data_IF_082772071542
#
_entry.id   IF_082772071542
#
_cell.length_a   1.000
_cell.length_b   1.000
_cell.length_c   1.000
_cell.angle_alpha   90.00
_cell.angle_beta   90.00
_cell.angle_gamma   90.00
#
_symmetry.space_group_name_H-M   'P 1'
#
loop_
_entity.id
_entity.type
_entity.pdbx_description
1 polymer ?
#
# COMPACT_ATOMS: atom_id res chain seq x y z
N UNK A 1 15.46 28.45 24.56
CA UNK A 1 14.92 27.57 23.59
C UNK A 1 14.05 27.34 23.64
N UNK A 2 13.03 27.82 22.51
CA UNK A 2 11.55 27.27 22.46
C UNK A 2 11.09 25.47 22.40
N UNK A 3 10.23 25.24 22.99
CA UNK A 3 10.23 23.86 23.28
C UNK A 3 10.32 22.89 21.30
N UNK A 4 9.53 24.37 20.49
CA UNK A 4 9.65 23.99 19.05
C UNK A 4 10.86 23.45 18.35
N UNK A 5 11.72 24.55 18.68
CA UNK A 5 13.33 24.27 18.22
C UNK A 5 14.02 22.98 18.89
N UNK A 6 13.41 22.58 20.02
CA UNK A 6 13.96 21.56 20.48
C UNK A 6 13.53 19.90 20.06
N UNK A 7 11.82 20.38 19.50
CA UNK A 7 11.26 19.26 18.48
C UNK A 7 12.08 19.21 17.08
N UNK A 8 12.15 20.18 16.56
CA UNK A 8 12.80 20.18 15.35
C UNK A 8 14.84 19.73 15.36
N UNK A 9 14.87 19.74 16.21
CA UNK A 9 16.76 19.14 16.38
C UNK A 9 16.69 17.85 16.83
N UNK A 10 15.67 17.50 17.99
CA UNK A 10 15.08 15.74 17.96
C UNK A 10 14.95 15.54 16.79
N UNK A 11 14.21 15.93 15.16
CA UNK A 11 13.77 15.23 14.62
C UNK A 11 14.85 15.18 13.56
N UNK A 12 15.69 16.35 13.43
CA UNK A 12 17.09 16.45 12.87
C UNK A 12 18.32 15.32 12.83
N UNK A 13 18.38 14.89 14.67
CA UNK A 13 19.06 13.70 15.33
C UNK A 13 18.65 12.78 14.67
N UNK A 14 17.27 12.19 14.48
CA UNK A 14 16.66 10.98 13.79
C UNK A 14 17.24 11.06 12.73
N UNK A 15 16.72 12.11 11.53
CA UNK A 15 16.73 11.57 10.48
C UNK A 15 18.42 11.99 9.80
N UNK A 16 19.21 12.17 10.75
CA UNK A 16 20.57 12.40 10.61
C UNK A 16 21.50 10.29 10.58
N UNK A 17 20.48 9.66 11.51
CA UNK A 17 21.02 8.74 11.76
C UNK A 17 20.32 7.56 11.30
N UNK A 18 19.20 7.59 10.49
CA UNK A 18 18.56 7.06 9.69
C UNK A 18 18.86 6.68 8.55
N UNK A 19 18.95 5.54 7.75
CA UNK A 19 19.72 5.03 6.56
C UNK A 19 19.21 4.22 5.59
N UNK A 20 17.54 3.98 5.94
CA UNK A 20 16.64 3.48 5.00
C UNK A 20 16.85 2.24 5.51
N UNK A 21 17.31 1.43 5.85
CA UNK A 21 17.47 -0.08 5.90
C UNK A 21 16.71 -0.90 6.80
N UNK A 22 15.58 -0.06 7.38
CA UNK A 22 14.44 -1.08 8.09
C UNK A 22 13.42 0.25 7.83
N UNK A 23 12.25 -0.39 8.36
CA UNK A 23 10.99 0.76 7.89
C UNK A 23 11.47 1.80 9.05
N UNK A 24 11.48 3.26 8.71
CA UNK A 24 11.02 4.03 9.51
C UNK A 24 10.15 3.97 10.61
N UNK A 25 9.06 3.50 10.79
CA UNK A 25 8.13 3.17 12.22
C UNK A 25 8.52 2.27 13.22
N UNK A 26 9.61 1.56 12.39
CA UNK A 26 10.56 0.40 13.26
C UNK A 26 11.49 1.44 13.84
N UNK A 27 12.51 2.10 12.85
CA UNK A 27 13.73 2.68 13.97
C UNK A 27 13.06 3.59 14.87
N UNK A 28 11.85 4.67 14.29
CA UNK A 28 11.83 5.49 15.46
C UNK A 28 11.13 4.97 16.58
N UNK A 29 10.45 3.82 16.65
CA UNK A 29 10.58 2.89 17.88
C UNK A 29 11.10 2.96 18.77
N UNK A 30 12.35 1.91 18.17
CA UNK A 30 13.59 1.55 18.63
C UNK A 30 14.29 2.83 19.35
N UNK A 31 14.15 3.94 18.46
CA UNK A 31 15.26 4.90 19.05
C UNK A 31 14.51 5.62 20.27
N UNK A 32 12.98 5.80 20.05
CA UNK A 32 12.48 6.26 21.75
C UNK A 32 12.27 4.97 22.69
N UNK A 33 12.59 3.90 22.69
CA UNK A 33 12.91 2.83 24.08
C UNK A 33 14.02 3.16 24.27
N UNK A 34 14.87 3.38 23.63
CA UNK A 34 16.73 4.34 23.96
C UNK A 34 16.39 5.36 24.59
N UNK A 35 15.66 6.32 24.54
CA UNK A 35 15.60 8.20 24.88
C UNK A 35 14.10 8.17 25.57
N UNK A 36 14.55 7.19 26.87
CA UNK A 36 13.03 7.78 27.89
C UNK A 36 12.72 8.86 28.09
N UNK A 37 13.53 10.25 27.29
CA UNK A 37 13.54 11.37 28.06
C UNK A 37 12.32 12.22 27.49
N UNK A 38 11.31 11.55 26.32
CA UNK A 38 10.70 11.94 25.40
C UNK A 38 9.15 11.07 25.83
N UNK A 39 8.25 12.02 26.28
CA UNK A 39 6.57 11.52 26.46
C UNK A 39 6.00 11.03 25.24
N UNK A 40 4.73 10.76 25.46
CA UNK A 40 3.78 10.40 24.54
C UNK A 40 4.17 11.77 23.73
N UNK A 41 3.42 12.99 23.73
CA UNK A 41 2.98 13.82 23.13
C UNK A 41 4.56 14.32 22.24
N UNK A 42 5.44 14.19 22.67
CA UNK A 42 6.46 14.82 22.09
C UNK A 42 7.48 13.80 20.90
N UNK A 43 6.95 12.07 21.29
CA UNK A 43 7.00 10.84 20.24
C UNK A 43 6.36 11.50 19.12
N UNK A 44 5.36 11.48 19.27
CA UNK A 44 3.84 11.62 18.54
C UNK A 44 4.46 13.23 17.37
N UNK A 45 4.75 14.23 17.95
CA UNK A 45 4.96 14.99 17.42
C UNK A 45 6.59 15.20 16.91
N UNK A 46 7.46 14.99 17.28
CA UNK A 46 8.86 14.29 16.59
C UNK A 46 8.87 13.55 15.18
N UNK A 47 8.17 12.46 15.70
CA UNK A 47 7.70 11.77 14.72
C UNK A 47 7.45 11.97 13.40
N UNK A 48 6.05 12.96 13.44
CA UNK A 48 5.18 13.65 12.55
C UNK A 48 6.24 14.66 11.80
N UNK A 49 7.31 15.21 12.14
CA UNK A 49 8.06 16.24 11.89
C UNK A 49 9.10 15.13 10.77
N UNK A 50 9.59 14.11 11.37
CA UNK A 50 10.02 13.20 10.26
C UNK A 50 9.55 12.67 8.79
N UNK A 51 8.43 12.51 9.31
CA UNK A 51 7.44 12.09 7.96
C UNK A 51 7.23 13.17 7.04
N UNK A 52 7.08 14.48 7.85
CA UNK A 52 6.99 15.84 6.68
C UNK A 52 8.36 15.86 6.13
N UNK A 53 9.50 15.66 6.69
CA UNK A 53 10.90 15.24 6.18
C UNK A 53 10.97 14.63 4.81
N UNK A 54 10.33 13.49 4.81
CA UNK A 54 10.22 12.66 3.84
C UNK A 54 9.30 12.48 2.54
N UNK A 55 8.49 13.54 3.45
CA UNK A 55 7.35 13.66 2.33
C UNK A 55 7.88 14.96 1.36
N UNK A 56 8.71 15.83 2.03
CA UNK A 56 8.91 17.14 1.19
C UNK A 56 10.38 17.35 0.33
N UNK A 57 11.16 15.93 0.89
CA UNK A 57 12.86 15.78 0.70
C UNK A 57 12.50 15.40 -1.25
N UNK A 58 13.30 15.93 -2.36
CA UNK A 58 13.32 14.67 -2.97
C UNK A 58 14.25 13.73 -2.87
N UNK A 59 14.02 12.37 -3.74
CA UNK A 59 14.77 11.63 -3.55
C UNK A 59 16.54 12.15 -4.01
N UNK A 60 17.05 11.44 -2.84
CA UNK A 60 18.80 12.09 -3.53
C UNK A 60 19.34 11.34 -5.28
N UNK A 61 19.20 12.32 -5.94
CA UNK A 61 19.58 12.28 -7.17
C UNK A 61 20.84 11.59 -7.64
N UNK A 62 21.35 10.93 -7.88
CA UNK A 62 23.04 10.20 -8.43
C UNK A 62 23.16 11.08 -9.31
N UNK A 63 22.89 12.19 -9.67
CA UNK A 63 23.28 12.91 -10.95
C UNK A 63 22.57 14.54 -10.94
N UNK A 64 23.63 15.14 -9.59
CA UNK A 64 24.08 16.35 -9.65
C UNK A 64 22.99 17.76 -10.43
N UNK A 65 21.94 17.53 -9.87
CA UNK A 65 21.97 18.52 -9.85
C UNK A 65 21.84 19.36 -8.40
N UNK A 66 22.88 20.41 -8.49
CA UNK A 66 23.21 21.27 -7.17
C UNK A 66 22.24 21.46 -6.65
N UNK A 67 21.33 20.95 -5.43
CA UNK A 67 20.74 21.06 -4.34
C UNK A 67 21.29 22.20 -3.68
N UNK A 68 20.85 23.72 -3.78
CA UNK A 68 20.83 24.53 -3.41
C UNK A 68 20.72 24.04 -1.94
N UNK A 69 21.51 24.05 -0.91
CA UNK A 69 21.83 23.61 0.56
C UNK A 69 20.56 24.11 1.51
N UNK A 70 19.83 23.62 0.57
CA UNK A 70 18.13 23.81 1.68
C UNK A 70 18.35 23.04 3.13
N UNK A 71 18.85 23.81 3.90
CA UNK A 71 18.74 23.48 5.42
C UNK A 71 17.79 22.29 5.71
N UNK A 72 18.01 21.10 6.61
CA UNK A 72 16.78 19.93 6.87
C UNK A 72 16.03 21.11 7.52
N UNK A 73 15.93 21.90 8.30
CA UNK A 73 15.08 22.48 8.88
C UNK A 73 14.34 23.15 8.05
N UNK A 74 14.67 23.75 7.04
CA UNK A 74 13.68 24.17 6.12
C UNK A 74 12.88 23.08 5.52
N UNK A 75 13.54 22.06 5.05
CA UNK A 75 12.76 20.96 4.61
C UNK A 75 11.72 19.96 5.52
N UNK A 76 12.22 20.44 6.77
CA UNK A 76 11.02 19.73 7.50
C UNK A 76 9.91 20.86 7.85
N UNK A 77 9.87 21.93 7.85
CA UNK A 77 8.94 23.05 7.98
C UNK A 77 7.56 22.93 6.69
N UNK A 78 8.99 22.99 5.20
CA UNK A 78 8.30 22.77 4.32
C UNK A 78 7.36 21.76 4.07
N UNK A 79 7.90 20.75 4.96
CA UNK A 79 7.05 19.45 4.33
C UNK A 79 5.75 19.52 5.60
N UNK A 80 5.88 20.77 6.66
CA UNK A 80 4.98 20.29 7.66
C UNK A 80 4.03 21.65 7.08
N UNK A 81 4.51 22.50 7.00
CA UNK A 81 3.33 23.40 6.30
C UNK A 81 2.76 22.79 4.38
N UNK A 82 3.40 21.85 4.22
CA UNK A 82 2.42 20.76 2.79
C UNK A 82 1.69 20.13 3.36
N UNK A 83 1.68 19.12 4.58
CA UNK A 83 1.12 18.34 5.06
C UNK A 83 0.03 18.70 5.96
N UNK A 84 0.10 19.97 6.64
CA UNK A 84 -0.81 20.73 7.51
C UNK A 84 -1.91 21.35 6.99
N UNK A 85 -3.65 21.00 7.10
CA UNK A 85 -4.59 21.41 6.69
C UNK A 85 -5.19 22.53 7.86
N UNK A 86 -4.43 22.64 8.88
CA UNK A 86 -5.15 23.28 10.30
C UNK A 86 -3.95 24.28 10.76
N UNK A 87 -4.01 25.52 11.35
CA UNK A 87 -2.71 25.77 11.83
C UNK A 87 -1.77 25.13 12.99
N UNK A 88 -0.38 25.17 12.91
CA UNK A 88 0.37 24.47 13.84
C UNK A 88 0.83 25.86 15.09
N UNK A 89 1.14 25.20 16.18
CA UNK A 89 1.88 26.15 16.73
C UNK A 89 3.67 26.15 16.61
N UNK A 90 4.08 25.11 15.93
CA UNK A 90 5.28 25.18 15.33
C UNK A 90 5.27 25.83 14.15
N UNK A 91 4.64 26.38 12.96
CA UNK A 91 4.25 26.81 11.81
C UNK A 91 4.47 28.36 12.60
N UNK A 92 3.51 28.77 13.44
CA UNK A 92 2.74 29.85 14.26
C UNK A 92 4.11 30.70 14.87
N UNK A 93 4.91 30.04 15.37
CA UNK A 93 6.08 30.09 15.93
C UNK A 93 7.68 30.79 14.97
N UNK A 94 7.36 29.69 14.07
CA UNK A 94 8.68 29.89 13.33
C UNK A 94 8.19 30.65 12.01
N UNK A 95 7.39 30.33 11.11
CA UNK A 95 6.79 30.68 10.13
C UNK A 95 5.36 31.03 9.99
N UNK A 96 4.95 32.47 10.61
CA UNK A 96 3.72 32.54 11.40
C UNK A 96 3.47 33.01 9.73
N UNK A 97 3.67 33.75 8.78
CA UNK A 97 3.21 33.92 7.29
C UNK A 97 2.64 32.54 6.48
N UNK A 98 3.65 31.43 6.91
CA UNK A 98 2.89 30.09 6.33
C UNK A 98 2.11 29.59 7.10
N UNK A 99 1.67 29.59 8.12
CA UNK A 99 0.77 29.66 9.24
C UNK A 99 -0.47 29.92 9.24
N UNK A 100 -0.63 31.47 8.98
CA UNK A 100 -2.09 32.32 8.47
C UNK A 100 -2.54 31.49 7.12
N UNK A 101 -1.93 30.65 5.81
CA UNK A 101 -2.35 30.31 4.83
C UNK A 101 -2.68 29.24 4.86
N UNK A 102 -2.52 28.22 5.78
CA UNK A 102 -2.18 26.83 5.78
C UNK A 102 -3.04 26.25 5.72
N UNK A 103 -4.73 26.71 5.91
CA UNK A 103 -5.52 26.05 5.07
C UNK A 103 -5.65 25.64 3.64
N UNK A 104 -4.97 26.91 2.86
CA UNK A 104 -4.60 26.96 1.36
C UNK A 104 -5.08 25.55 0.49
N UNK A 105 -5.82 25.04 -0.41
CA UNK A 105 -4.91 23.51 -0.87
C UNK A 105 -3.88 23.59 -1.11
N UNK A 106 -3.42 22.08 -1.22
CA UNK A 106 -1.70 21.71 -1.54
C UNK A 106 -1.32 22.40 -3.11
N UNK A 107 -2.05 22.58 -3.82
CA UNK A 107 -1.51 23.05 -4.79
C UNK A 107 -1.01 24.53 -5.43
N UNK A 108 -2.24 25.62 -3.83
CA UNK A 108 -2.10 26.61 -3.96
C UNK A 108 -0.77 27.00 -3.26
N UNK A 109 -0.08 26.21 -2.26
CA UNK A 109 1.01 26.46 -1.69
C UNK A 109 2.06 25.69 -2.24
N UNK A 110 1.96 25.06 -3.11
CA UNK A 110 3.34 24.71 -3.99
C UNK A 110 3.37 26.12 -5.02
N UNK A 111 2.58 26.55 -5.54
CA UNK A 111 2.78 27.83 -5.86
C UNK A 111 3.23 29.30 -5.37
N UNK A 112 2.65 29.03 -4.07
CA UNK A 112 3.17 30.07 -3.00
C UNK A 112 4.67 30.00 -1.91
N UNK A 113 5.07 28.98 -1.79
CA UNK A 113 6.24 28.71 -2.11
C UNK A 113 7.28 28.01 -3.58
N UNK A 114 6.86 28.05 -4.50
CA UNK A 114 7.39 27.76 -5.98
C UNK A 114 7.57 26.39 -5.41
N UNK A 115 7.00 25.36 -5.46
CA UNK A 115 7.73 24.23 -4.79
C UNK A 115 7.00 23.26 -6.46
N UNK A 116 8.31 22.76 -6.50
CA UNK A 116 8.17 21.76 -7.65
C UNK A 116 7.93 20.67 -7.97
N UNK A 117 6.86 20.03 -8.76
CA UNK A 117 6.21 18.80 -8.27
C UNK A 117 7.20 17.67 -8.61
N UNK A 118 8.21 18.04 -9.32
CA UNK A 118 8.88 16.95 -10.27
C UNK A 118 9.95 16.62 -8.85
N UNK A 119 10.05 17.17 -7.49
CA UNK A 119 10.52 17.30 -6.58
C UNK A 119 9.76 15.92 -5.62
N UNK A 120 8.75 16.05 -5.84
CA UNK A 120 8.04 14.77 -4.99
C UNK A 120 8.20 13.34 -5.82
N UNK A 121 7.72 13.17 -7.41
CA UNK A 121 8.20 11.73 -8.16
C UNK A 121 8.30 12.29 -9.18
N UNK A 122 9.57 12.10 -9.17
CA UNK A 122 10.47 12.79 -10.97
C UNK A 122 10.23 11.77 -11.70
N UNK A 123 9.76 10.45 -11.67
CA UNK A 123 9.50 9.25 -12.86
C UNK A 123 7.79 9.25 -13.80
N UNK A 124 7.74 10.59 -14.25
CA UNK A 124 6.40 10.96 -14.81
C UNK A 124 6.40 10.15 -15.97
N UNK A 125 7.33 9.70 -16.37
CA UNK A 125 7.75 8.99 -17.79
C UNK A 125 7.06 7.42 -18.23
N UNK A 126 7.67 7.37 -16.47
CA UNK A 126 7.45 5.59 -15.69
C UNK A 126 5.71 5.37 -15.55
N UNK A 127 5.22 6.42 -15.25
CA UNK A 127 4.03 6.45 -14.62
C UNK A 127 3.15 4.98 -15.67
N UNK A 128 2.15 4.20 -14.88
CA UNK A 128 1.13 3.50 -15.42
C UNK A 128 0.04 4.39 -16.37
N UNK A 129 -0.52 4.09 -17.24
CA UNK A 129 -2.02 4.78 -18.11
C UNK A 129 -2.34 5.17 -17.15
N UNK A 130 -2.92 6.21 -17.43
CA UNK A 130 -4.51 6.98 -16.60
C UNK A 130 -3.75 7.48 -15.06
N UNK A 131 -2.06 7.21 -14.49
CA UNK A 131 -2.37 7.84 -13.53
C UNK A 131 -1.97 9.72 -13.92
N UNK A 132 -3.19 10.41 -13.20
CA UNK A 132 -2.69 11.81 -12.90
C UNK A 132 -1.46 12.08 -12.26
N UNK A 133 -0.38 12.95 -12.61
CA UNK A 133 1.18 12.36 -12.28
C UNK A 133 0.68 13.75 -10.71
N UNK A 134 0.01 14.75 -11.22
CA UNK A 134 -0.33 16.39 -10.25
C UNK A 134 -0.57 15.82 -9.46
N UNK A 135 -2.26 15.21 -9.28
CA UNK A 135 -2.90 14.56 -8.29
C UNK A 135 -2.33 13.53 -7.46
N UNK A 136 -1.39 12.77 -7.94
CA UNK A 136 -0.83 12.00 -7.18
C UNK A 136 0.32 12.48 -6.76
N UNK A 137 1.11 13.29 -7.08
CA UNK A 137 1.63 14.17 -6.41
C UNK A 137 1.49 14.87 -4.87
N UNK A 138 0.33 15.94 -5.34
CA UNK A 138 -0.29 16.32 -3.98
C UNK A 138 -0.86 15.32 -3.37
N UNK A 139 -1.12 13.47 -3.26
CA UNK A 139 -1.60 12.81 -2.72
C UNK A 139 -0.82 12.71 -1.32
N UNK A 140 0.38 12.58 -1.71
CA UNK A 140 1.69 12.23 -0.97
C UNK A 140 1.62 13.05 0.45
N UNK A 141 1.18 14.52 0.37
CA UNK A 141 0.50 15.59 1.30
C UNK A 141 -0.29 14.84 1.87
N UNK A 142 -0.78 13.79 1.95
CA UNK A 142 -2.10 13.45 2.82
C UNK A 142 -2.06 12.38 3.56
N UNK A 143 -2.31 12.41 4.75
CA UNK A 143 -1.88 11.01 5.04
C UNK A 143 -3.16 10.00 4.78
N UNK A 144 -2.95 8.77 4.07
CA UNK A 144 -4.06 7.78 3.66
C UNK A 144 -4.77 7.63 5.11
N UNK A 145 -6.13 6.78 4.85
CA UNK A 145 -7.22 7.02 5.85
C UNK A 145 -6.95 5.37 6.26
N UNK A 146 -7.32 4.93 7.28
CA UNK A 146 -7.47 3.37 7.63
C UNK A 146 -8.76 2.94 7.36
N UNK A 147 -8.72 1.98 6.43
CA UNK A 147 -9.99 1.65 5.49
C UNK A 147 -10.19 0.14 5.84
N UNK A 148 -11.69 0.00 6.11
CA UNK A 148 -11.89 -1.70 6.59
C UNK A 148 -13.08 -1.83 5.91
N UNK A 149 -12.54 -3.19 5.37
CA UNK A 149 -13.44 -3.75 4.53
C UNK A 149 -14.25 -5.16 5.60
N UNK A 150 -15.72 -5.00 5.39
CA UNK A 150 -17.10 -5.47 6.48
C UNK A 150 -17.02 -6.59 5.87
N UNK A 151 -17.13 -8.09 6.64
CA UNK A 151 -17.28 -9.17 6.23
C UNK A 151 -19.08 -9.18 5.82
N UNK A 152 -19.27 -10.05 5.27
CA UNK A 152 -20.61 -10.44 4.62
C UNK A 152 -21.75 -10.68 5.87
N UNK A 153 -22.34 -9.68 5.78
CA UNK A 153 -23.39 -9.68 7.14
C UNK A 153 -22.94 -8.95 8.11
N UNK A 154 -21.77 -8.69 8.54
CA UNK A 154 -21.57 -7.81 9.47
C UNK A 154 -21.69 -6.38 9.42
N UNK A 155 -21.80 -5.41 8.35
CA UNK A 155 -21.71 -3.93 8.33
C UNK A 155 -22.90 -3.24 9.77
N UNK A 156 -23.90 -4.06 9.48
CA UNK A 156 -24.82 -3.34 10.82
C UNK A 156 -24.08 -3.70 12.51
N UNK A 157 -23.35 -4.82 12.65
CA UNK A 157 -22.83 -4.82 14.06
C UNK A 157 -21.60 -3.50 13.76
N UNK A 158 -20.88 -3.93 12.91
CA UNK A 158 -19.82 -2.80 12.96
C UNK A 158 -19.93 -1.17 13.28
N UNK A 159 -21.25 -0.93 12.30
CA UNK A 159 -21.07 0.67 12.19
C UNK A 159 -21.93 0.58 14.11
N UNK A 160 -22.57 -0.07 14.32
CA UNK A 160 -23.24 0.17 16.11
C UNK A 160 -22.13 0.28 16.76
N UNK A 161 -20.97 -1.09 16.72
CA UNK A 161 -19.50 -0.90 17.69
C UNK A 161 -19.17 0.64 17.73
N UNK A 162 -18.79 1.46 16.06
CA UNK A 162 -18.00 2.16 15.89
C UNK A 162 -19.16 3.68 16.38
N UNK A 163 -20.07 3.73 16.36
CA UNK A 163 -20.99 5.02 16.80
C UNK A 163 -21.26 4.22 17.99
N UNK A 164 -21.20 3.42 18.98
CA UNK A 164 -21.08 3.39 20.74
C UNK A 164 -19.67 3.86 20.97
N UNK A 165 -18.55 3.59 20.26
CA UNK A 165 -17.35 3.96 20.78
C UNK A 165 -16.81 5.74 20.20
N UNK A 166 -18.17 6.70 19.96
CA UNK A 166 -17.58 7.80 19.77
C UNK A 166 -17.02 7.73 18.46
N UNK A 167 -16.76 7.06 17.33
CA UNK A 167 -15.76 6.82 16.58
C UNK A 167 -15.92 7.47 15.10
N UNK A 168 -15.73 8.31 14.59
CA UNK A 168 -15.75 9.32 13.27
C UNK A 168 -15.60 8.07 12.25
N UNK A 169 -16.14 7.75 10.98
CA UNK A 169 -15.96 7.17 9.97
C UNK A 169 -17.00 7.63 8.88
N UNK A 170 -16.33 7.45 7.64
CA UNK A 170 -17.45 8.00 6.39
C UNK A 170 -17.40 6.20 5.96
N UNK A 171 -18.57 5.99 5.27
CA UNK A 171 -19.11 4.96 4.61
C UNK A 171 -18.51 5.65 2.66
N UNK A 172 -17.90 4.36 2.51
CA UNK A 172 -17.43 4.54 0.84
C UNK A 172 -18.26 3.72 0.60
N UNK A 173 -18.19 2.60 0.91
CA UNK A 173 -19.67 1.74 -0.02
C UNK A 173 -20.02 0.54 1.70
N UNK A 174 -21.10 0.18 0.85
CA UNK A 174 -21.96 -1.03 1.51
C UNK A 174 -20.99 -2.27 2.93
N UNK A 175 -19.60 -2.03 1.90
CA UNK A 175 -18.83 -2.93 2.83
C UNK A 175 -17.36 -2.47 2.90
N UNK A 176 -16.84 -1.44 2.86
CA UNK A 176 -16.24 -0.27 3.11
C UNK A 176 -16.17 0.48 3.60
N UNK A 177 -15.82 0.91 5.07
CA UNK A 177 -15.00 2.37 5.93
C UNK A 177 -14.02 3.09 5.72
N UNK A 178 -13.87 4.05 5.72
CA UNK A 178 -12.21 4.87 6.11
C UNK A 178 -12.75 5.19 7.26
N UNK A 179 -11.95 5.60 8.34
CA UNK A 179 -11.28 6.26 9.43
C UNK A 179 -10.38 6.91 9.68
N UNK A 180 -10.07 7.44 10.28
CA UNK A 180 -8.73 8.38 10.75
C UNK A 180 -7.48 7.02 11.42
N UNK A 181 -6.22 7.18 10.45
CA UNK A 181 -5.34 6.75 10.51
C UNK A 181 -4.96 6.08 11.55
N UNK A 182 -5.21 7.15 12.98
CA UNK A 182 -4.97 6.70 14.23
C UNK A 182 -5.41 5.95 14.76
N UNK A 183 -7.04 5.64 14.38
CA UNK A 183 -7.66 5.28 14.96
C UNK A 183 -7.67 3.42 15.71
N UNK A 184 -7.64 3.32 16.59
CA UNK A 184 -7.31 2.14 17.35
C UNK A 184 -8.59 1.01 17.21
N UNK A 185 -8.79 0.31 15.98
CA UNK A 185 -10.10 -0.40 15.83
C UNK A 185 -10.11 -1.70 16.68
N UNK A 186 -9.23 -2.27 16.70
CA UNK A 186 -8.87 -4.03 17.34
C UNK A 186 -9.19 -3.68 18.48
N UNK A 187 -9.35 -2.70 19.24
CA UNK A 187 -10.00 -2.59 21.05
C UNK A 187 -11.64 -2.21 20.29
N UNK A 188 -12.40 -2.64 19.40
CA UNK A 188 -14.27 -2.12 19.40
C UNK A 188 -14.09 -3.73 18.31
N UNK A 189 -13.42 -3.48 17.32
CA UNK A 189 -13.92 -4.63 16.50
C UNK A 189 -13.05 -5.91 16.33
N UNK A 190 -13.99 -7.02 16.47
CA UNK A 190 -13.15 -8.47 16.28
C UNK A 190 -12.48 -8.56 14.85
N UNK A 191 -11.34 -8.09 14.79
CA UNK A 191 -10.22 -8.05 13.47
C UNK A 191 -10.36 -9.84 12.58
N UNK A 192 -10.47 -9.80 11.27
CA UNK A 192 -10.69 -10.40 10.68
C UNK A 192 -12.14 -11.59 10.74
N UNK A 193 -12.39 -11.83 11.64
CA UNK A 193 -13.87 -12.05 11.97
C UNK A 193 -14.95 -10.98 11.62
N UNK A 194 -15.32 -9.83 11.89
CA UNK A 194 -15.93 -8.87 11.20
C UNK A 194 -15.72 -7.98 10.44
N UNK A 195 -14.30 -7.45 10.77
CA UNK A 195 -13.54 -6.70 9.22
C UNK A 195 -12.45 -6.82 9.21
N UNK A 196 -11.57 -6.64 8.01
CA UNK A 196 -10.49 -6.46 7.41
C UNK A 196 -9.97 -5.38 7.51
N UNK A 197 -8.94 -4.72 8.00
CA UNK A 197 -7.94 -3.59 7.54
C UNK A 197 -7.29 -4.44 6.02
N UNK A 198 -7.79 -3.58 5.06
CA UNK A 198 -7.52 -3.59 3.99
C UNK A 198 -7.54 -1.81 2.72
N UNK A 199 -6.60 -2.19 2.63
CA UNK A 199 -6.52 -0.43 1.94
C UNK A 199 -8.08 -0.52 0.59
N UNK A 200 -8.15 0.77 0.47
CA UNK A 200 -9.72 1.11 -0.46
C UNK A 200 -8.82 0.07 -1.66
N UNK A 201 -8.03 0.54 -2.81
CA UNK A 201 -7.62 0.05 -3.90
C UNK A 201 -7.38 -1.55 -3.48
N UNK A 202 -7.39 -2.15 -2.86
CA UNK A 202 -7.04 -3.76 -2.11
C UNK A 202 -8.36 -4.42 -2.44
N UNK A 203 -9.74 -3.70 -1.36
CA UNK A 203 -10.59 -4.49 -2.05
C UNK A 203 -11.47 -4.09 -3.47
N UNK A 204 -10.75 -2.96 -4.08
CA UNK A 204 -11.24 -3.45 -5.51
C UNK A 204 -10.59 -4.38 -6.51
N UNK A 205 -9.56 -5.22 -6.15
CA UNK A 205 -9.21 -6.25 -6.59
C UNK A 205 -10.09 -7.01 -6.57
N UNK A 206 -11.16 -7.36 -5.53
CA UNK A 206 -12.16 -8.09 -5.58
C UNK A 206 -13.48 -8.24 -6.45
N UNK A 207 -13.58 -6.85 -7.29
CA UNK A 207 -14.44 -6.57 -8.51
C UNK A 207 -14.25 -7.68 -9.82
N UNK A 208 -12.58 -7.80 -9.90
CA UNK A 208 -12.30 -8.82 -10.67
C UNK A 208 -13.25 -9.93 -10.72
N UNK A 209 -13.13 -10.51 -9.69
CA UNK A 209 -13.23 -12.47 -9.67
C UNK A 209 -15.00 -12.40 -9.30
N UNK A 210 -15.86 -11.75 -9.30
CA UNK A 210 -16.96 -11.77 -8.79
C UNK A 210 -17.76 -12.79 -10.41
N UNK A 211 -17.19 -12.15 -11.18
CA UNK A 211 -17.72 -13.10 -12.42
C UNK A 211 -17.09 -14.31 -12.99
N UNK A 212 -15.76 -14.44 -11.97
CA UNK A 212 -15.33 -15.98 -12.28
C UNK A 212 -15.72 -17.35 -11.89
N UNK A 213 -16.50 -17.80 -12.44
CA UNK A 213 -17.07 -19.16 -12.21
C UNK A 213 -16.22 -20.36 -12.14
N UNK A 214 -16.63 -21.70 -11.31
CA UNK A 214 -16.01 -22.55 -12.21
C UNK A 214 -16.62 -23.44 -13.50
N UNK A 215 -15.77 -24.29 -13.95
CA UNK A 215 -15.93 -24.92 -15.50
C UNK A 215 -17.67 -25.34 -15.54
N UNK A 216 -18.08 -26.13 -14.68
CA UNK A 216 -19.68 -26.27 -14.06
C UNK A 216 -20.03 -25.88 -12.08
N UNK A 217 -21.60 -25.86 -12.84
CA UNK A 217 -22.08 -25.48 -11.33
C UNK A 217 -21.89 -26.27 -10.35
N UNK A 218 -21.28 -27.45 -10.21
CA UNK A 218 -21.68 -28.75 -8.94
C UNK A 218 -19.94 -28.50 -8.70
N UNK A 219 -18.80 -28.03 -9.87
CA UNK A 219 -17.64 -27.85 -9.45
C UNK A 219 -16.91 -26.70 -8.07
N UNK A 220 -16.11 -27.09 -7.52
CA UNK A 220 -15.61 -25.94 -6.28
C UNK A 220 -14.38 -25.37 -7.69
N UNK A 221 -14.35 -24.05 -6.84
CA UNK A 221 -13.26 -23.23 -7.99
C UNK A 221 -11.95 -23.66 -7.19
N UNK A 222 -10.72 -23.98 -8.04
CA UNK A 222 -9.66 -24.14 -7.13
C UNK A 222 -8.85 -23.16 -7.26
N UNK A 223 -8.56 -22.56 -6.53
CA UNK A 223 -7.82 -21.24 -6.36
C UNK A 223 -6.20 -21.44 -5.62
N UNK A 224 -5.35 -20.69 -5.98
CA UNK A 224 -3.93 -20.95 -5.76
C UNK A 224 -3.58 -18.85 -5.42
N UNK A 225 -3.74 -19.00 -4.38
CA UNK A 225 -3.12 -17.71 -4.07
C UNK A 225 -1.47 -17.41 -3.86
N UNK A 226 -0.99 -17.12 -4.63
CA UNK A 226 0.67 -18.19 -4.91
C UNK A 226 1.47 -16.94 -4.32
N UNK A 227 1.15 -15.63 -4.12
CA UNK A 227 2.23 -14.61 -2.63
C UNK A 227 1.22 -14.01 -2.02
N UNK A 228 0.61 -14.43 -1.37
CA UNK A 228 -0.38 -14.50 -0.46
C UNK A 228 -0.64 -13.65 0.72
N UNK A 229 0.73 -13.38 0.85
CA UNK A 229 1.21 -12.56 2.46
C UNK A 229 0.80 -12.92 3.44
N UNK A 230 -0.25 -11.98 4.06
CA UNK A 230 -1.13 -12.38 5.09
C UNK A 230 -2.30 -12.94 5.02
N UNK A 231 -2.82 -13.06 3.78
CA UNK A 231 -4.23 -13.64 3.55
C UNK A 231 -5.42 -12.46 3.52
N UNK A 232 -4.69 -11.09 3.39
CA UNK A 232 -6.21 -10.25 3.22
C UNK A 232 -7.07 -10.47 1.82
N UNK A 233 -6.27 -10.98 0.37
CA UNK A 233 -6.94 -11.21 -0.42
C UNK A 233 -7.87 -12.90 -0.57
N UNK A 234 -7.13 -13.54 -0.13
CA UNK A 234 -7.31 -14.51 0.31
C UNK A 234 -8.82 -15.03 1.04
N UNK A 235 -8.98 -13.79 2.07
CA UNK A 235 -10.01 -13.89 2.91
C UNK A 235 -11.14 -13.62 1.94
N UNK A 236 -10.65 -12.38 1.23
CA UNK A 236 -11.66 -11.34 0.32
C UNK A 236 -12.41 -12.47 -0.78
N UNK A 237 -11.48 -13.17 -1.47
CA UNK A 237 -12.45 -14.00 -2.22
C UNK A 237 -12.75 -15.41 -1.81
N UNK A 238 -12.67 -15.64 -0.22
CA UNK A 238 -13.52 -16.77 0.55
C UNK A 238 -15.24 -15.79 0.70
N UNK A 239 -14.87 -14.81 0.94
CA UNK A 239 -16.38 -13.76 1.16
C UNK A 239 -16.84 -13.80 0.07
N UNK A 240 -16.62 -13.34 -1.42
CA UNK A 240 -16.98 -13.39 -2.36
C UNK A 240 -17.52 -14.69 -2.89
N UNK A 241 -16.71 -15.72 -2.90
CA UNK A 241 -16.60 -16.88 -3.57
C UNK A 241 -16.43 -18.25 -2.24
N UNK A 242 -17.55 -18.53 -1.16
CA UNK A 242 -16.90 -19.27 0.06
C UNK A 242 -16.65 -21.10 -0.34
N UNK A 243 -17.16 -21.64 -1.77
CA UNK A 243 -17.43 -22.72 -2.57
C UNK A 243 -16.07 -23.03 -3.40
N UNK A 244 -14.96 -22.84 -2.36
CA UNK A 244 -13.35 -22.86 -3.09
C UNK A 244 -12.82 -23.79 -2.75
N UNK A 245 -11.90 -24.42 -3.45
CA UNK A 245 -10.53 -25.12 -2.55
C UNK A 245 -9.74 -24.18 -2.97
N UNK A 246 -9.08 -23.73 -1.64
CA UNK A 246 -8.00 -22.74 -1.15
C UNK A 246 -6.38 -23.08 -1.10
N UNK A 247 -5.51 -22.54 -1.71
CA UNK A 247 -3.90 -23.37 -1.65
C UNK A 247 -3.22 -21.74 -1.75
N UNK A 248 -3.00 -21.45 -0.68
CA UNK A 248 -2.02 -20.21 -0.14
C UNK A 248 -0.62 -20.51 -0.17
N UNK A 249 0.61 -19.63 -1.06
CA UNK A 249 1.85 -19.72 -0.71
C UNK A 249 2.31 -18.71 -0.32
N UNK A 250 3.38 -18.63 0.19
CA UNK A 250 4.65 -17.04 0.36
C UNK A 250 5.79 -17.96 1.04
N UNK A 251 6.95 -16.92 0.29
CA UNK A 251 8.27 -18.00 0.68
C UNK A 251 8.53 -17.10 2.06
N UNK A 252 8.19 -16.07 2.69
CA UNK A 252 8.44 -16.06 4.01
C UNK A 252 7.64 -17.51 4.67
N UNK A 253 8.35 -17.81 6.12
CA UNK A 253 7.73 -18.78 6.98
C UNK A 253 6.77 -17.86 7.74
N UNK A 254 7.31 -17.48 8.73
CA UNK A 254 6.70 -15.87 9.31
C UNK A 254 5.35 -15.56 9.28
N UNK A 255 5.12 -15.34 7.85
CA UNK A 255 3.74 -14.22 7.17
C UNK A 255 2.74 -15.79 7.23
N UNK A 256 3.00 -16.96 6.88
CA UNK A 256 2.06 -17.77 6.72
C UNK A 256 1.61 -18.00 8.20
N UNK A 257 2.38 -17.81 8.89
CA UNK A 257 2.17 -18.13 10.30
C UNK A 257 0.88 -17.53 10.74
N UNK A 258 1.42 -15.62 10.57
CA UNK A 258 0.58 -15.11 10.51
C UNK A 258 -1.10 -15.13 9.73
N UNK A 259 -0.67 -15.55 8.70
CA UNK A 259 -2.08 -16.00 8.28
C UNK A 259 -2.83 -16.70 8.57
N UNK A 260 -2.37 -18.05 8.78
CA UNK A 260 -3.02 -18.91 9.59
C UNK A 260 -3.77 -18.27 11.05
N UNK A 261 -3.21 -17.78 11.57
CA UNK A 261 -3.98 -17.20 12.48
C UNK A 261 -4.99 -16.03 12.25
N UNK A 262 -4.87 -15.62 10.82
CA UNK A 262 -6.14 -14.47 10.67
C UNK A 262 -6.78 -16.10 10.13
N UNK A 263 -6.48 -16.27 9.36
CA UNK A 263 -8.01 -17.75 8.90
C UNK A 263 -8.58 -18.19 9.59
N UNK A 264 -7.73 -18.32 10.53
CA UNK A 264 -8.37 -19.02 12.43
C UNK A 264 -9.31 -18.56 12.74
N UNK A 265 -9.30 -16.68 12.49
CA UNK A 265 -9.96 -15.76 13.16
C UNK A 265 -11.22 -15.48 11.87
N UNK A 266 -11.05 -15.57 10.68
CA UNK A 266 -11.87 -15.76 9.65
C UNK A 266 -13.23 -16.52 9.05
N UNK A 267 -12.98 -17.57 10.03
CA UNK A 267 -13.51 -19.05 10.35
C UNK A 267 -12.86 -19.89 8.90
N UNK A 268 -11.75 -19.46 8.35
CA UNK A 268 -11.49 -20.51 7.05
C UNK A 268 -10.81 -21.64 7.69
N UNK A 269 -11.35 -23.12 7.46
CA UNK A 269 -11.01 -23.72 8.02
C UNK A 269 -10.53 -24.95 7.14
N UNK A 270 -10.83 -25.07 5.66
CA UNK A 270 -10.42 -25.36 4.72
C UNK A 270 -9.61 -25.26 3.81
N UNK A 271 -7.83 -25.29 3.39
CA UNK A 271 -7.14 -24.78 3.01
C UNK A 271 -6.02 -25.65 2.73
N UNK A 272 -5.17 -25.42 2.06
CA UNK A 272 -3.73 -26.14 2.10
C UNK A 272 -2.65 -24.51 1.81
N UNK A 273 -1.53 -24.95 2.87
CA UNK A 273 -0.72 -23.79 2.76
C UNK A 273 0.72 -24.71 2.46
N UNK A 274 1.57 -23.67 2.32
CA UNK A 274 2.53 -24.15 1.17
C UNK A 274 3.74 -23.18 1.22
N UNK A 275 5.06 -23.25 2.01
CA UNK A 275 6.01 -22.56 1.99
C UNK A 275 6.90 -22.53 0.65
N UNK A 276 6.70 -21.64 -0.29
CA UNK A 276 7.72 -22.11 -1.16
C UNK A 276 8.45 -20.78 -2.04
N UNK A 277 9.68 -20.84 -2.77
CA UNK A 277 10.03 -19.73 -3.51
C UNK A 277 9.72 -19.93 -4.84
N UNK A 278 8.89 -19.06 -5.92
CA UNK A 278 8.45 -18.97 -6.97
C UNK A 278 9.41 -18.56 -7.70
N UNK A 279 10.75 -18.22 -7.45
CA UNK A 279 12.08 -17.79 -8.59
C UNK A 279 12.89 -19.51 -8.85
N UNK A 280 12.74 -20.09 -7.56
CA UNK A 280 13.68 -21.68 -7.72
C UNK A 280 12.78 -22.77 -8.27
N UNK A 281 11.57 -22.56 -7.99
CA UNK A 281 10.40 -23.69 -8.16
C UNK A 281 10.69 -23.95 -9.69
N UNK A 282 10.70 -25.52 -9.84
CA UNK A 282 10.67 -26.16 -11.09
C UNK A 282 9.92 -27.30 -11.05
N UNK A 283 8.72 -27.25 -10.11
CA UNK A 283 7.62 -28.66 -9.97
C UNK A 283 6.65 -27.69 -9.71
N UNK A 284 5.03 -27.93 -10.53
CA UNK A 284 4.13 -27.12 -10.24
C UNK A 284 3.52 -27.66 -8.99
N UNK A 285 3.12 -27.07 -7.92
CA UNK A 285 2.38 -27.30 -6.73
C UNK A 285 0.98 -28.16 -6.88
N UNK A 286 0.49 -28.02 -8.52
CA UNK A 286 -0.67 -29.03 -8.72
C UNK A 286 -0.73 -28.01 -10.33
N UNK A 287 -0.99 -28.77 -11.50
CA UNK A 287 -1.76 -28.38 -12.94
C UNK A 287 -3.06 -28.30 -13.35
N UNK A 288 -4.48 -27.56 -12.11
CA UNK A 288 -5.45 -27.78 -12.17
C UNK A 288 -5.98 -26.77 -11.28
N UNK A 289 -5.49 -25.65 -11.35
CA UNK A 289 -6.04 -24.05 -11.00
C UNK A 289 -7.14 -23.57 -12.06
N UNK A 290 -8.22 -23.09 -11.49
CA UNK A 290 -8.93 -22.45 -12.15
C UNK A 290 -8.77 -20.86 -12.33
N UNK A 291 -8.21 -20.53 -10.79
CA UNK A 291 -7.61 -19.23 -10.78
C UNK A 291 -5.90 -19.24 -9.85
N UNK A 292 -5.44 -18.16 -10.42
CA UNK A 292 -3.90 -17.95 -9.47
C UNK A 292 -4.20 -16.55 -8.96
N UNK A 293 -4.09 -16.50 -8.47
CA UNK A 293 -3.82 -15.06 -8.03
C UNK A 293 -2.70 -14.84 -7.73
N UNK A 294 -2.11 -13.75 -8.34
CA UNK A 294 -0.73 -13.16 -8.49
C UNK A 294 -0.13 -11.86 -8.09
N UNK A 295 -0.89 -11.88 -6.27
CA UNK A 295 0.01 -10.08 -5.46
C UNK A 295 1.48 -10.47 -5.54
N UNK A 296 2.00 -10.23 -6.97
CA UNK A 296 3.67 -10.14 -7.07
C UNK A 296 4.06 -9.25 -6.03
N UNK A 297 5.59 -9.53 -5.85
CA UNK A 297 6.83 -8.66 -5.00
C UNK A 297 6.90 -7.13 -6.12
N UNK A 298 6.75 -5.81 -5.62
CA UNK A 298 7.11 -4.98 -6.31
C UNK A 298 7.57 -4.13 -5.78
N UNK A 299 7.85 -2.64 -6.41
CA UNK A 299 8.32 -1.31 -5.77
C UNK A 299 7.71 -0.97 -4.57
N UNK A 300 5.91 -1.27 -4.61
CA UNK A 300 5.50 -0.54 -3.33
C UNK A 300 4.85 0.67 -3.58
N UNK A 301 5.39 1.51 -4.50
CA UNK A 301 5.13 2.44 -5.70
C UNK A 301 3.99 3.78 -5.18
N UNK A 302 3.01 2.72 -5.09
CA UNK A 302 1.48 2.85 -5.19
C UNK A 302 1.11 3.13 -3.37
N UNK A 303 1.86 2.52 -2.64
CA UNK A 303 1.68 2.88 -1.37
C UNK A 303 2.85 3.81 -0.65
N UNK A 304 3.77 4.93 -1.34
CA UNK A 304 4.52 5.69 -0.77
C UNK A 304 4.09 6.67 0.32
N UNK A 305 2.74 6.98 -0.35
CA UNK A 305 2.27 7.51 0.81
C UNK A 305 1.50 7.53 2.20
N UNK A 306 2.00 6.06 2.84
CA UNK A 306 2.06 5.37 3.79
C UNK A 306 3.48 5.71 4.21
N UNK A 307 4.39 5.19 3.66
CA UNK A 307 5.91 4.99 4.09
C UNK A 307 7.04 6.09 3.24
N UNK A 308 6.32 7.43 3.63
CA UNK A 308 7.38 8.01 2.34
C UNK A 308 8.75 7.88 2.30
N UNK A 309 9.52 7.47 3.38
CA UNK A 309 10.90 7.31 3.26
C UNK A 309 11.05 5.99 2.38
N UNK A 310 10.38 5.35 1.94
CA UNK A 310 10.29 3.99 0.75
C UNK A 310 10.85 5.40 -0.48
N UNK A 311 9.83 6.13 -0.25
CA UNK A 311 10.01 7.70 -2.02
C UNK A 311 11.78 8.16 -1.93
N UNK A 312 11.66 8.45 -0.41
CA UNK A 312 13.09 9.02 -0.36
C UNK A 312 14.72 8.50 -0.58
N UNK A 313 14.00 6.96 -0.12
CA UNK A 313 15.42 6.03 -0.48
C UNK A 313 15.51 5.20 -1.71
N UNK A 314 14.61 5.53 -2.23
CA UNK A 314 13.97 4.89 -3.45
C UNK A 314 15.39 5.17 -4.77
N UNK A 315 15.39 3.84 -5.12
CA UNK A 315 16.35 3.42 -6.76
C UNK A 315 16.03 3.07 -7.62
N UNK A 316 15.86 4.21 -9.04
CA UNK A 316 14.58 3.69 -10.16
C UNK A 316 15.33 2.09 -10.87
N UNK A 317 17.24 1.71 -10.81
CA UNK A 317 17.32 0.26 -10.90
C UNK A 317 16.16 -0.44 -10.89
N UNK A 318 15.96 -0.62 -9.16
CA UNK A 318 14.90 -1.29 -8.31
C UNK A 318 13.54 -1.54 -9.26
N UNK A 319 12.83 -1.15 -10.80
CA UNK A 319 11.60 -1.06 -10.88
C UNK A 319 12.15 -2.30 -12.39
N UNK A 320 13.31 -2.05 -12.63
CA UNK A 320 13.44 -3.01 -13.35
C UNK A 320 13.97 -4.55 -12.85
N UNK A 321 14.72 -4.41 -11.68
CA UNK A 321 14.56 -5.69 -10.79
C UNK A 321 13.34 -6.21 -10.85
N UNK A 322 12.19 -5.78 -10.15
CA UNK A 322 11.01 -6.47 -9.90
C UNK A 322 10.08 -7.08 -10.74
N UNK A 323 10.25 -6.01 -12.28
CA UNK A 323 9.74 -6.40 -13.33
C UNK A 323 10.24 -7.88 -13.62
N UNK A 324 11.50 -8.41 -13.39
CA UNK A 324 11.92 -9.44 -14.14
C UNK A 324 11.40 -10.55 -13.11
N UNK A 325 11.42 -10.04 -11.77
CA UNK A 325 11.35 -10.85 -10.74
C UNK A 325 9.96 -11.43 -11.27
N UNK A 326 8.74 -10.52 -11.31
CA UNK A 326 7.78 -10.54 -12.04
C UNK A 326 7.35 -11.76 -12.76
N UNK A 327 7.81 -11.04 -13.89
CA UNK A 327 8.44 -12.09 -15.20
C UNK A 327 8.69 -13.94 -14.95
N UNK A 328 9.38 -13.69 -13.96
CA UNK A 328 9.87 -15.38 -13.48
C UNK A 328 9.08 -15.98 -13.05
N UNK A 329 8.30 -15.23 -11.79
CA UNK A 329 7.13 -15.71 -10.80
C UNK A 329 6.13 -16.01 -12.24
N UNK A 330 5.79 -15.23 -12.58
CA UNK A 330 4.40 -15.85 -13.86
C UNK A 330 4.96 -16.85 -14.54
N UNK A 331 5.66 -16.97 -14.97
CA UNK A 331 6.68 -18.43 -16.06
C UNK A 331 6.28 -19.18 -15.22
N UNK A 332 7.12 -19.02 -13.79
CA UNK A 332 6.92 -20.43 -13.38
C UNK A 332 5.75 -20.76 -12.81
N UNK A 333 4.56 -19.93 -12.61
CA UNK A 333 3.19 -20.60 -12.00
C UNK A 333 2.37 -20.83 -13.10
N UNK A 334 2.68 -20.16 -14.59
CA UNK A 334 1.66 -20.35 -15.62
C UNK A 334 1.40 -22.12 -15.75
N UNK A 335 2.26 -22.52 -15.83
CA UNK A 335 1.93 -24.30 -15.92
C UNK A 335 1.04 -25.24 -15.23
N UNK A 336 0.81 -23.95 -13.67
CA UNK A 336 -0.37 -24.86 -13.01
C UNK A 336 -2.07 -24.63 -13.11
N UNK A 337 -1.96 -23.28 -14.50
CA UNK A 337 -3.12 -23.23 -14.57
C UNK A 337 -3.68 -24.53 -15.68
N UNK A 338 -5.40 -24.78 -15.39
CA UNK A 338 -6.08 -25.43 -16.61
C UNK A 338 -6.40 -25.17 -17.74
N UNK A 339 -6.31 -25.59 -18.38
CA UNK A 339 -7.13 -24.70 -19.90
C UNK A 339 -8.93 -24.02 -19.17
N UNK A 340 -8.76 -22.72 -19.68
CA UNK A 340 -9.57 -21.76 -19.36
C UNK A 340 -9.26 -21.28 -18.03
N UNK A 341 -8.39 -21.37 -17.66
CA UNK A 341 -8.36 -20.79 -15.77
C UNK A 341 -7.80 -19.37 -16.26
N UNK A 342 -7.91 -18.98 -15.11
CA UNK A 342 -8.06 -17.47 -15.07
C UNK A 342 -6.53 -17.08 -14.02
N UNK A 343 -5.48 -16.03 -14.36
CA UNK A 343 -4.77 -15.30 -13.65
C UNK A 343 -5.40 -13.75 -12.92
N UNK A 344 -4.94 -13.88 -11.85
CA UNK A 344 -5.45 -12.66 -11.64
C UNK A 344 -3.69 -11.80 -10.53
N UNK A 345 -3.08 -11.11 -11.65
CA UNK A 345 -2.12 -10.45 -11.78
C UNK A 345 -2.44 -9.09 -10.98
N UNK A 346 -1.61 -8.63 -10.09
CA UNK A 346 -1.68 -7.80 -9.29
C UNK A 346 -0.29 -6.90 -8.66
N UNK A 347 -0.21 -5.63 -8.82
CA UNK A 347 0.86 -5.49 -7.61
C UNK A 347 -0.06 -3.77 -6.98
N UNK A 348 1.02 -3.52 -5.90
CA UNK A 348 1.14 -2.22 -5.39
C UNK A 348 1.76 -0.95 -5.97
N UNK A 349 2.15 -0.96 -7.03
CA UNK A 349 3.31 -0.23 -8.36
C UNK A 349 2.38 0.67 -8.87
N UNK A 350 3.16 1.56 -9.52
CA UNK A 350 2.30 2.80 -10.22
C UNK A 350 3.08 3.07 -11.28
N UNK A 351 4.34 1.94 -11.65
CA UNK A 351 5.27 2.06 -12.71
C UNK A 351 4.67 1.05 -13.81
N UNK A 352 4.83 1.58 -15.03
CA UNK A 352 4.73 0.64 -16.36
C UNK A 352 5.15 -0.24 -16.48
N UNK A 353 6.38 -0.27 -15.81
CA UNK A 353 7.13 -1.50 -16.32
C UNK A 353 7.02 -2.68 -15.23
N UNK A 354 6.08 -2.41 -14.07
CA UNK A 354 6.25 -3.96 -13.49
C UNK A 354 4.69 -4.02 -13.36
N UNK A 355 3.59 -3.16 -14.14
CA UNK A 355 2.21 -3.43 -14.82
C UNK A 355 2.01 -3.64 -15.90
N UNK A 356 1.75 -2.53 -16.94
CA UNK A 356 1.42 -3.04 -18.45
C UNK A 356 2.38 -3.94 -19.18
N UNK A 357 3.99 -3.39 -19.03
CA UNK A 357 4.89 -4.08 -20.22
C UNK A 357 4.65 -5.89 -19.19
N UNK A 358 5.01 -6.12 -17.81
CA UNK A 358 4.62 -7.34 -17.09
C UNK A 358 3.23 -8.17 -18.11
N UNK A 359 2.24 -7.60 -18.33
CA UNK A 359 0.84 -7.95 -18.20
C UNK A 359 0.93 -8.32 -20.16
N UNK A 360 1.47 -7.11 -20.95
CA UNK A 360 2.20 -7.90 -22.16
C UNK A 360 3.02 -8.96 -22.62
N UNK A 361 3.70 -8.34 -21.74
CA UNK A 361 4.64 -10.48 -21.82
C UNK A 361 3.83 -11.31 -21.59
N UNK A 362 3.06 -11.61 -20.78
CA UNK A 362 2.44 -12.13 -20.05
C UNK A 362 1.36 -12.69 -21.41
N UNK A 363 0.87 -12.20 -21.63
CA UNK A 363 -0.42 -11.98 -23.19
C UNK A 363 0.34 -13.17 -24.33
N UNK A 364 1.43 -12.24 -24.51
CA UNK A 364 2.41 -13.10 -25.57
C UNK A 364 3.07 -14.13 -25.69
N UNK A 365 3.65 -14.35 -24.04
CA UNK A 365 4.76 -15.35 -24.16
C UNK A 365 3.59 -16.92 -23.86
N UNK A 366 2.80 -16.80 -23.04
CA UNK A 366 1.69 -17.57 -22.45
C UNK A 366 0.43 -18.12 -23.19
N UNK A 367 0.20 -17.03 -24.56
CA UNK A 367 -0.74 -16.66 -25.28
C UNK A 367 -2.32 -16.92 -24.36
N UNK A 368 -2.76 -15.76 -23.38
CA UNK A 368 -3.38 -15.14 -22.16
C UNK A 368 -4.18 -14.57 -23.16
N UNK A 369 -5.64 -14.53 -22.71
CA UNK A 369 -6.55 -13.63 -23.11
C UNK A 369 -6.47 -12.18 -21.73
N UNK A 370 -6.57 -10.85 -22.27
CA UNK A 370 -6.66 -10.15 -21.28
C UNK A 370 -8.23 -9.45 -21.27
N UNK A 371 -8.66 -10.02 -20.32
CA UNK A 371 -9.99 -9.98 -20.05
C UNK A 371 -10.14 -8.72 -19.23
N UNK A 372 -9.54 -7.72 -18.43
CA UNK A 372 -9.62 -6.77 -17.99
C UNK A 372 -8.29 -6.08 -17.44
N UNK A 373 -7.99 -5.18 -17.69
CA UNK A 373 -6.61 -4.47 -16.88
C UNK A 373 -7.34 -2.93 -16.43
N UNK A 374 -6.73 -2.14 -15.13
CA UNK A 374 -7.23 -1.27 -14.60
C UNK A 374 -5.63 -0.83 -13.37
N UNK A 375 -5.86 0.59 -13.64
CA UNK A 375 -5.12 0.99 -12.51
C UNK A 375 -6.62 1.29 -11.88
N UNK A 376 -6.53 0.83 -10.16
CA UNK A 376 -6.81 1.43 -9.02
C UNK A 376 -6.42 2.34 -8.59
N UNK A 377 -6.93 3.51 -8.81
CA UNK A 377 -6.78 4.93 -8.58
C UNK A 377 -7.44 4.74 -6.93
N UNK A 378 -6.23 5.18 -5.72
CA UNK A 378 -6.73 5.54 -4.65
C UNK A 378 -5.81 7.10 -4.02
N UNK A 379 -5.29 7.64 -4.84
CA UNK A 379 -4.08 8.89 -4.65
C UNK A 379 -5.36 9.86 -4.24
N UNK A 380 -6.48 9.74 -5.07
CA UNK A 380 -7.64 10.64 -4.68
C UNK A 380 -8.91 10.61 -3.61
N UNK A 381 -8.43 9.63 -3.38
CA UNK A 381 -9.21 9.09 -2.22
C UNK A 381 -8.53 8.61 -0.57
N UNK A 382 -7.14 9.14 -0.39
CA UNK A 382 -6.39 8.98 0.55
C UNK A 382 -6.28 7.71 0.64
N UNK A 383 -6.25 6.73 -0.20
CA UNK A 383 -5.75 5.29 -0.28
C UNK A 383 -4.47 5.02 -1.16
N UNK A 384 -3.92 3.85 -0.92
CA UNK A 384 -3.20 3.35 -1.88
C UNK A 384 -3.63 3.17 -3.29
N UNK A 385 -2.54 2.80 -4.41
CA UNK A 385 -2.50 2.77 -5.44
C UNK A 385 -2.42 1.75 -5.93
N UNK A 386 -3.17 0.38 -7.08
CA UNK A 386 -2.48 -0.59 -7.63
C UNK A 386 -2.94 -0.62 -8.46
N UNK A 387 -2.33 -1.77 -9.35
CA UNK A 387 -2.53 -2.32 -10.51
C UNK A 387 -3.07 -3.53 -10.82
N UNK A 388 -4.30 -4.17 -10.96
CA UNK A 388 -4.59 -5.37 -11.47
C UNK A 388 -4.85 -6.09 -12.83
N UNK A 389 -4.54 -6.78 -13.32
CA UNK A 389 -5.08 -7.48 -14.69
C UNK A 389 -5.68 -8.47 -14.25
N UNK A 390 -6.52 -9.41 -15.16
CA UNK A 390 -7.93 -10.46 -15.33
C UNK A 390 -7.35 -10.84 -16.24
N UNK A 391 -7.14 -11.96 -16.45
CA UNK A 391 -6.21 -12.96 -17.73
C UNK A 391 -6.78 -14.64 -17.97
N UNK A 392 -7.14 -14.89 -19.16
CA UNK A 392 -7.72 -16.36 -19.36
C UNK A 392 -6.85 -17.12 -19.95
N UNK A 393 -6.40 -18.32 -20.04
CA UNK A 393 -5.78 -19.01 -20.82
C UNK A 393 -6.88 -19.89 -21.62
N UNK A 394 -6.43 -19.47 -22.90
CA UNK A 394 -7.20 -19.71 -24.08
C UNK A 394 -7.51 -21.71 -23.83
N UNK A 395 -8.25 -22.05 -24.16
CA UNK A 395 -8.98 -23.85 -24.43
C UNK A 395 -7.55 -24.49 -25.21
#
# INVERSE_FOLDING_TARGET
MSRYHSYLNSAKEILSIYNGEEPFASFVKKYFARHKKYGSKDRKQIGHLCYCYFRSAPPPSKGGIKEAHINMEEKILTGLFLCSSEPTEILEAIKPEWNEIVKLPVAEKFSFINYQLSCVFPWKDELSKGIDHEKFCESFFQQPDLFLRLRPGKEKIVNEKLYKADIDFRTISDSCLALDNSTKVDTIIELDKEAIIQDYSSQQVGEFLKNVKPPTANLKLSVWDCCAGSGGKSIMLYDINPRIELTVSDVRESILVNLKKRFHNAHIRKYKSIRVDLTSYRKPVSNNFNVIIADVPCTGSGTWSRTPEQLFYFNNQTIGQFSNLQKEIISNITPCFQPGGYLLYITCSVFKKEDEEVVELIKEKFHLELIKMEVLKGYDKKADTMFAALLKKTL
#
